data_IF_968369728222
#
_entry.id   IF_968369728222
#
_cell.length_a   1.000
_cell.length_b   1.000
_cell.length_c   1.000
_cell.angle_alpha   90.00
_cell.angle_beta   90.00
_cell.angle_gamma   90.00
#
_symmetry.space_group_name_H-M   'P 1'
#
loop_
_entity.id
_entity.type
_entity.pdbx_description
1 polymer ?
#
# COMPACT_ATOMS: atom_id res chain seq x y z
N UNK A 1 8.51 -5.76 5.95
CA UNK A 1 9.67 -6.22 6.30
C UNK A 1 11.14 -5.61 6.94
N UNK A 2 11.16 -4.92 7.82
CA UNK A 2 12.23 -4.30 7.75
C UNK A 2 13.91 -5.14 8.09
N UNK A 3 13.77 -6.33 9.46
CA UNK A 3 14.85 -7.17 8.86
C UNK A 3 15.44 -7.29 7.63
N UNK A 4 14.53 -7.34 6.61
CA UNK A 4 15.48 -7.97 5.18
C UNK A 4 16.05 -6.76 4.34
N UNK A 5 16.04 -5.28 5.21
CA UNK A 5 16.28 -4.87 4.07
C UNK A 5 17.58 -4.41 3.81
N UNK A 6 17.91 -4.30 2.51
CA UNK A 6 19.22 -4.62 1.83
C UNK A 6 20.05 -2.57 2.34
N UNK A 7 19.18 -1.83 2.20
CA UNK A 7 19.75 -0.83 3.09
C UNK A 7 20.12 -0.75 4.20
N UNK A 8 19.94 -1.14 4.99
CA UNK A 8 20.24 -1.55 6.51
C UNK A 8 21.42 -2.52 6.75
N UNK A 9 21.59 -3.13 5.36
CA UNK A 9 22.64 -4.04 6.15
C UNK A 9 24.20 -3.56 6.64
N UNK A 10 24.41 -3.99 8.01
CA UNK A 10 25.80 -3.64 8.19
C UNK A 10 25.71 -2.01 9.17
N UNK A 11 24.50 -1.81 9.40
CA UNK A 11 23.66 -0.78 10.06
C UNK A 11 23.31 -0.64 11.70
N UNK A 12 23.83 0.05 12.58
CA UNK A 12 23.02 -0.09 14.07
C UNK A 12 21.58 0.11 13.76
N UNK A 13 21.29 0.56 12.85
CA UNK A 13 19.37 0.88 12.66
C UNK A 13 18.89 -0.93 12.46
N UNK A 14 19.60 -1.96 11.75
CA UNK A 14 19.65 -2.94 11.64
C UNK A 14 20.07 -3.99 12.54
N UNK A 15 20.37 -3.80 13.75
CA UNK A 15 20.49 -4.38 15.24
C UNK A 15 19.33 -4.92 15.92
N UNK A 16 19.32 -6.14 16.28
CA UNK A 16 17.78 -6.58 16.86
C UNK A 16 16.89 -6.74 15.87
N UNK A 17 16.94 -6.77 15.06
CA UNK A 17 16.05 -6.68 13.77
C UNK A 17 15.81 -8.46 13.57
N UNK A 18 14.67 -8.79 13.70
CA UNK A 18 14.38 -10.40 13.50
C UNK A 18 13.03 -10.65 12.32
N UNK A 19 13.27 -11.55 11.54
CA UNK A 19 12.12 -11.58 10.63
C UNK A 19 10.93 -12.32 11.17
N UNK A 20 11.22 -13.21 12.13
CA UNK A 20 9.66 -13.63 12.79
C UNK A 20 9.50 -12.11 13.63
N UNK A 21 9.61 -11.60 14.04
CA UNK A 21 9.16 -10.55 14.79
C UNK A 21 8.36 -9.19 13.92
N UNK A 22 8.65 -9.17 12.86
CA UNK A 22 8.39 -8.38 11.01
C UNK A 22 7.16 -9.79 10.89
N UNK A 23 7.33 -10.60 10.74
CA UNK A 23 5.69 -11.31 10.55
C UNK A 23 4.52 -11.15 11.59
N UNK A 24 4.93 -11.41 12.90
CA UNK A 24 4.23 -11.38 14.10
C UNK A 24 3.69 -10.34 13.98
N UNK A 25 4.72 -9.15 13.98
CA UNK A 25 3.42 -7.44 13.76
C UNK A 25 2.80 -7.48 12.85
N UNK A 26 3.12 -8.11 11.62
CA UNK A 26 2.00 -7.61 10.53
C UNK A 26 0.85 -8.64 10.98
N UNK A 27 0.76 -9.94 11.38
CA UNK A 27 -0.42 -10.91 11.67
C UNK A 27 -0.78 -10.02 13.02
N UNK A 28 -0.41 -9.83 13.68
CA UNK A 28 -1.21 -8.90 14.91
C UNK A 28 -1.90 -8.12 14.30
N UNK A 29 -1.48 -6.91 13.35
CA UNK A 29 -1.68 -5.74 12.81
C UNK A 29 -3.80 -6.47 12.33
N UNK A 30 -3.38 -7.14 11.28
CA UNK A 30 -4.55 -7.95 10.80
C UNK A 30 -5.11 -8.48 11.45
N UNK A 31 -5.14 -9.34 12.46
CA UNK A 31 -6.20 -9.85 13.74
C UNK A 31 -7.06 -8.60 13.90
N UNK A 32 -6.06 -7.34 14.49
CA UNK A 32 -6.84 -6.63 14.77
C UNK A 32 -7.75 -6.04 13.99
N UNK A 33 -7.77 -5.61 12.38
CA UNK A 33 -8.54 -5.25 11.72
C UNK A 33 -9.94 -6.07 11.50
N UNK A 34 -9.38 -7.71 11.29
CA UNK A 34 -10.25 -8.52 11.48
C UNK A 34 -11.51 -8.31 12.69
N UNK A 35 -10.68 -8.13 13.57
CA UNK A 35 -11.62 -8.39 15.04
C UNK A 35 -12.60 -7.12 14.92
N UNK A 36 -12.31 -5.76 14.10
CA UNK A 36 -13.01 -4.77 14.21
C UNK A 36 -14.57 -4.76 13.20
N UNK A 37 -13.67 -5.68 11.79
CA UNK A 37 -14.52 -5.76 10.64
C UNK A 37 -15.77 -6.71 11.13
N UNK A 38 -15.50 -7.87 11.75
CA UNK A 38 -16.42 -8.96 12.91
C UNK A 38 -17.27 -8.20 13.85
N UNK A 39 -16.56 -7.54 14.34
CA UNK A 39 -17.75 -6.43 15.66
C UNK A 39 -19.40 -5.98 14.52
N UNK A 40 -18.87 -5.74 13.50
CA UNK A 40 -20.20 -5.16 12.28
C UNK A 40 -21.19 -6.39 11.85
N UNK A 41 -22.25 -6.11 12.63
CA UNK A 41 -23.24 -7.30 12.01
C UNK A 41 -23.22 -7.33 10.71
N UNK A 42 -23.51 -8.13 9.73
CA UNK A 42 -23.97 -8.22 8.80
C UNK A 42 -22.58 -7.26 7.73
N UNK A 43 -21.17 -7.03 8.33
CA UNK A 43 -20.44 -6.30 7.54
C UNK A 43 -19.53 -7.21 6.96
N UNK A 44 -19.47 -7.65 5.84
CA UNK A 44 -18.61 -8.71 5.17
C UNK A 44 -17.76 -7.88 3.59
N UNK A 45 -16.79 -7.17 3.69
CA UNK A 45 -16.06 -6.19 2.85
C UNK A 45 -15.71 -7.39 2.07
N UNK A 46 -15.27 -7.49 0.81
CA UNK A 46 -14.40 -7.59 -0.24
C UNK A 46 -13.13 -7.21 0.60
N UNK A 47 -11.89 -8.43 0.44
CA UNK A 47 -10.93 -7.81 1.37
C UNK A 47 -9.30 -8.14 -0.20
N UNK A 48 -8.64 -6.56 -0.28
CA UNK A 48 -8.02 -7.46 -1.36
C UNK A 48 -6.43 -6.03 -0.62
N UNK A 49 -5.44 -6.89 -0.77
CA UNK A 49 -4.02 -6.43 -0.48
C UNK A 49 -3.11 -7.07 -1.94
N UNK A 50 -1.97 -6.09 -2.18
CA UNK A 50 -1.41 -5.86 -3.50
C UNK A 50 -0.17 -5.87 -2.78
N UNK A 51 1.07 -6.95 -2.34
CA UNK A 51 1.72 -6.43 -1.83
C UNK A 51 2.39 -5.69 -2.32
N UNK A 52 3.53 -5.31 -1.61
CA UNK A 52 4.49 -4.18 -1.94
C UNK A 52 5.93 -4.56 -1.91
N UNK A 53 7.29 -3.35 -2.40
CA UNK A 53 7.85 -3.87 -2.02
C UNK A 53 9.38 -3.91 -0.89
N UNK A 54 7.83 -4.41 0.22
CA UNK A 54 8.11 -4.78 1.47
C UNK A 54 8.25 -5.96 1.74
N UNK A 55 7.28 -6.98 1.64
CA UNK A 55 6.74 -7.82 1.14
C UNK A 55 7.59 -8.82 -0.32
N UNK A 56 7.90 -7.91 -0.93
CA UNK A 56 8.80 -8.69 -2.05
C UNK A 56 10.43 -8.71 -1.74
N UNK A 57 10.32 -8.75 -0.32
CA UNK A 57 12.14 -8.20 0.43
C UNK A 57 11.97 -9.92 0.30
N UNK A 58 11.22 -10.31 0.80
CA UNK A 58 11.43 -12.04 1.19
C UNK A 58 11.20 -12.79 0.08
N UNK A 59 10.38 -12.73 -0.90
CA UNK A 59 10.88 -13.56 -2.11
C UNK A 59 12.08 -13.12 -3.04
N UNK A 60 12.80 -12.14 -2.24
CA UNK A 60 13.91 -11.63 -3.23
C UNK A 60 14.87 -12.25 -1.94
N UNK A 61 14.95 -12.26 -1.16
CA UNK A 61 15.65 -13.03 0.14
C UNK A 61 16.12 -14.54 -0.58
N UNK A 62 14.86 -15.45 -0.13
CA UNK A 62 14.50 -16.33 -0.92
C UNK A 62 15.05 -16.81 -1.81
N UNK A 63 15.39 -15.65 -3.12
CA UNK A 63 16.12 -16.16 -4.15
C UNK A 63 17.69 -15.95 -4.48
N UNK A 64 17.79 -15.53 -3.50
CA UNK A 64 19.62 -15.31 -2.96
C UNK A 64 20.12 -16.45 -2.19
N UNK A 65 19.22 -17.11 -1.23
CA UNK A 65 18.93 -17.90 0.16
C UNK A 65 17.69 -19.14 -0.37
N UNK A 66 18.28 -20.10 -1.29
CA UNK A 66 17.27 -21.06 -1.80
C UNK A 66 17.30 -21.94 -0.15
N UNK A 67 18.04 -21.93 0.27
CA UNK A 67 18.01 -22.98 1.42
C UNK A 67 17.17 -22.79 2.44
N UNK A 68 16.41 -21.37 2.27
CA UNK A 68 15.07 -21.03 3.21
C UNK A 68 14.13 -21.05 2.58
N UNK A 69 13.75 -21.67 0.95
CA UNK A 69 12.39 -22.01 0.66
C UNK A 69 11.89 -22.90 1.03
N UNK A 70 10.46 -22.44 1.35
CA UNK A 70 9.34 -23.22 2.30
C UNK A 70 9.45 -22.98 3.55
N UNK A 71 10.57 -22.33 4.21
CA UNK A 71 10.83 -21.65 5.85
C UNK A 71 9.97 -20.27 5.74
N UNK A 72 10.27 -19.48 4.85
CA UNK A 72 9.74 -18.44 4.52
C UNK A 72 9.56 -18.21 3.32
N UNK A 73 8.17 -17.47 3.43
CA UNK A 73 7.87 -16.93 1.58
C UNK A 73 6.72 -15.95 1.84
N UNK A 74 6.08 -15.09 0.57
CA UNK A 74 5.20 -14.25 0.58
C UNK A 74 4.01 -14.92 1.08
N UNK A 75 3.99 -16.44 0.69
CA UNK A 75 2.43 -17.12 0.81
C UNK A 75 2.39 -17.88 2.39
N UNK A 76 3.28 -17.16 3.18
CA UNK A 76 3.67 -17.49 4.63
C UNK A 76 2.77 -16.33 5.49
N UNK A 77 2.09 -14.86 4.88
CA UNK A 77 2.11 -14.32 5.68
C UNK A 77 0.37 -14.53 5.71
N UNK A 78 0.05 -14.28 7.03
CA UNK A 78 -1.31 -14.30 7.41
C UNK A 78 -2.78 -13.35 6.62
N UNK A 79 -2.33 -13.13 5.65
CA UNK A 79 -3.34 -12.46 4.71
C UNK A 79 -4.42 -13.51 3.96
N UNK A 80 -4.26 -14.83 3.61
CA UNK A 80 -5.03 -15.44 3.42
C UNK A 80 -5.84 -16.08 4.46
N UNK A 81 -4.92 -16.48 5.43
CA UNK A 81 -5.72 -16.84 6.25
C UNK A 81 -6.82 -16.03 7.11
N UNK A 82 -6.96 -14.87 7.12
CA UNK A 82 -7.85 -14.30 7.32
C UNK A 82 -8.82 -13.41 5.95
N UNK A 83 -8.74 -14.19 5.21
CA UNK A 83 -9.46 -14.11 3.85
C UNK A 83 -9.06 -12.74 3.20
N UNK A 84 -8.26 -12.46 2.77
CA UNK A 84 -7.71 -11.46 1.50
C UNK A 84 -7.20 -11.89 0.47
N UNK A 85 -8.06 -11.67 -0.21
CA UNK A 85 -7.21 -11.82 -1.74
C UNK A 85 -5.96 -11.10 -1.94
N UNK A 86 -5.11 -12.29 -2.27
CA UNK A 86 -3.55 -11.48 -2.53
C UNK A 86 -2.94 -11.59 -3.78
N UNK A 87 -2.44 -10.37 -4.08
CA UNK A 87 -2.11 -10.24 -5.43
C UNK A 87 -0.55 -9.87 -5.02
N UNK A 88 0.42 -10.51 -6.34
CA UNK A 88 1.43 -10.05 -6.13
C UNK A 88 2.15 -8.79 -5.95
N UNK A 89 3.51 -8.14 -5.93
CA UNK A 89 4.07 -7.07 -6.17
C UNK A 89 4.00 -6.49 -7.55
N UNK A 90 3.92 -5.72 -7.72
CA UNK A 90 3.38 -4.65 -9.24
C UNK A 90 2.01 -5.81 -10.00
N UNK A 91 1.55 -6.48 -9.02
CA UNK A 91 0.21 -6.69 -10.30
C UNK A 91 -0.94 -5.53 -9.88
N UNK A 92 -1.45 -5.12 -10.89
CA UNK A 92 -2.32 -4.71 -10.75
C UNK A 92 -3.76 -5.07 -10.67
N UNK A 93 -4.44 -4.72 -9.96
CA UNK A 93 -5.93 -5.47 -9.61
C UNK A 93 -7.24 -3.91 -10.13
N UNK A 94 -7.85 -4.51 -10.72
CA UNK A 94 -9.03 -3.76 -11.57
C UNK A 94 -10.17 -3.91 -10.73
N UNK A 95 -10.70 -2.49 -10.06
CA UNK A 95 -11.59 -2.48 -9.19
C UNK A 95 -12.55 -1.47 -9.85
N UNK A 96 -14.11 -1.77 -10.48
CA UNK A 96 -14.77 -0.55 -11.09
C UNK A 96 -14.16 0.65 -12.45
N UNK A 97 -13.24 0.07 -13.23
CA UNK A 97 -12.43 0.40 -14.29
C UNK A 97 -11.41 1.50 -13.29
N UNK A 98 -11.26 1.26 -12.03
CA UNK A 98 -9.54 2.01 -11.73
C UNK A 98 -8.33 0.48 -11.24
N UNK A 99 -7.59 0.83 -11.73
CA UNK A 99 -6.46 0.09 -11.15
C UNK A 99 -5.84 0.40 -10.02
N UNK A 100 -5.81 -0.53 -9.69
CA UNK A 100 -5.01 -0.49 -7.78
C UNK A 100 -3.59 -0.82 -8.32
N UNK A 101 -2.34 -0.39 -7.32
CA UNK A 101 -1.40 -0.82 -7.95
C UNK A 101 -0.21 -0.42 -6.79
N UNK A 102 0.37 -1.10 -6.23
CA UNK A 102 1.71 -0.41 -5.26
C UNK A 102 2.42 0.23 -6.24
N UNK A 103 2.91 0.32 -7.16
CA UNK A 103 3.07 1.83 -7.97
C UNK A 103 3.84 1.28 -9.35
N UNK A 104 3.45 1.79 -10.70
CA UNK A 104 3.14 1.60 -11.95
C UNK A 104 4.69 1.88 -12.17
N UNK A 105 5.48 0.86 -13.18
CA UNK A 105 6.45 0.26 -12.98
C UNK A 105 6.60 1.99 -14.65
N UNK A 106 7.79 2.64 -15.27
CA UNK A 106 8.60 2.85 -16.12
C UNK A 106 8.70 1.65 -16.51
N UNK A 107 8.11 1.74 -18.33
CA UNK A 107 8.31 0.18 -18.30
C UNK A 107 10.13 -0.01 -19.30
N UNK A 108 10.64 1.28 -19.68
CA UNK A 108 11.90 1.28 -20.26
C UNK A 108 12.76 1.16 -19.08
N UNK A 109 13.08 1.28 -17.86
CA UNK A 109 13.86 1.08 -16.62
C UNK A 109 13.46 -0.02 -15.70
N UNK A 110 12.18 0.19 -15.73
CA UNK A 110 11.41 -1.10 -14.35
C UNK A 110 11.47 -0.32 -13.23
N UNK A 111 11.94 0.74 -13.38
CA UNK A 111 11.75 1.69 -11.85
C UNK A 111 10.47 2.27 -11.79
N UNK A 112 9.85 2.83 -10.45
CA UNK A 112 8.95 3.12 -9.83
C UNK A 112 8.83 4.34 -10.97
N UNK A 113 7.29 4.60 -11.70
CA UNK A 113 7.47 5.49 -12.79
C UNK A 113 7.39 7.41 -11.64
N UNK A 114 8.17 8.36 -11.98
CA UNK A 114 8.55 9.46 -11.81
C UNK A 114 7.12 10.64 -11.94
N UNK A 115 7.31 11.63 -11.36
CA UNK A 115 6.86 13.01 -11.98
C UNK A 115 5.32 12.76 -10.85
N UNK A 116 4.43 13.93 -11.15
CA UNK A 116 3.24 14.04 -10.29
C UNK A 116 2.42 13.07 -10.68
N UNK A 117 0.88 13.40 -9.91
CA UNK A 117 -0.06 12.12 -10.70
C UNK A 117 -0.63 12.78 -11.67
N UNK A 118 -0.18 14.33 -11.91
CA UNK A 118 -0.99 14.96 -13.43
C UNK A 118 -0.15 13.92 -14.56
N UNK A 119 1.30 14.38 -14.15
CA UNK A 119 2.03 13.91 -15.43
C UNK A 119 1.99 12.04 -15.28
N UNK A 120 1.96 11.34 -14.62
CA UNK A 120 1.77 10.34 -13.95
C UNK A 120 0.22 9.54 -15.14
N UNK A 121 -0.83 10.00 -14.60
CA UNK A 121 -2.49 9.64 -15.43
C UNK A 121 -2.36 10.01 -17.00
N UNK A 122 -1.31 11.65 -17.16
CA UNK A 122 -1.42 11.48 -18.86
C UNK A 122 -0.30 10.23 -19.63
N UNK A 123 0.65 9.61 -19.19
CA UNK A 123 1.52 9.18 -18.99
C UNK A 123 1.02 7.10 -19.22
N UNK A 124 0.51 6.90 -18.08
CA UNK A 124 -0.35 5.94 -17.87
C UNK A 124 -1.58 5.72 -18.97
N UNK A 125 -2.13 6.84 -18.90
CA UNK A 125 -3.86 6.80 -19.76
C UNK A 125 -5.25 5.90 -19.01
N UNK A 126 -5.19 5.63 -18.00
CA UNK A 126 -5.82 4.76 -17.15
C UNK A 126 -6.22 5.53 -16.25
N UNK A 127 -7.00 5.58 -15.01
CA UNK A 127 -7.48 5.65 -13.58
C UNK A 127 -6.13 4.90 -13.08
N UNK A 128 -6.20 5.51 -12.21
CA UNK A 128 -4.86 4.69 -11.01
C UNK A 128 -4.93 5.11 -9.51
N UNK A 129 -4.66 3.84 -8.46
CA UNK A 129 -5.14 4.39 -7.29
C UNK A 129 -3.81 3.49 -6.89
N UNK A 130 -2.57 4.19 -6.16
CA UNK A 130 -1.17 3.71 -6.06
C UNK A 130 -0.55 3.87 -4.34
N UNK A 131 0.18 3.22 -3.99
CA UNK A 131 0.78 3.93 -2.55
C UNK A 131 2.10 3.73 -3.08
N UNK A 132 3.37 3.44 -2.73
CA UNK A 132 4.66 3.63 -2.30
C UNK A 132 5.54 4.97 -1.91
N UNK A 133 4.96 5.98 -2.73
CA UNK A 133 5.45 7.65 -3.01
C UNK A 133 5.27 8.24 -1.22
N UNK A 134 4.29 7.28 -0.74
CA UNK A 134 4.00 8.28 0.59
C UNK A 134 3.36 9.94 0.64
N UNK A 135 3.53 10.51 -0.64
CA UNK A 135 2.72 11.95 -0.62
C UNK A 135 1.43 11.23 -0.83
N UNK A 136 0.49 12.37 -0.62
CA UNK A 136 -0.98 12.26 -1.07
C UNK A 136 -1.12 13.51 -2.36
N UNK A 137 -1.39 13.01 -3.52
CA UNK A 137 -1.56 13.73 -4.23
C UNK A 137 -3.05 12.73 -5.16
N UNK A 138 -3.84 14.05 -5.82
CA UNK A 138 -4.81 13.84 -6.51
C UNK A 138 -5.33 14.40 -7.35
N UNK A 139 -5.81 13.93 -8.55
CA UNK A 139 -6.18 14.22 -10.00
C UNK A 139 -7.62 14.09 -10.98
N UNK A 140 -8.48 14.84 -11.59
CA UNK A 140 -9.18 14.34 -12.52
C UNK A 140 -8.91 15.04 -13.47
N UNK A 141 -9.27 14.21 -14.45
CA UNK A 141 -9.38 14.88 -16.24
C UNK A 141 -10.79 13.92 -16.91
N UNK A 142 -10.63 14.77 -17.30
CA UNK A 142 -11.71 14.20 -18.56
C UNK A 142 -10.50 14.40 -20.05
N UNK A 143 -11.25 13.01 -20.84
CA UNK A 143 -10.44 12.46 -22.26
C UNK A 143 -11.31 13.24 -22.96
N UNK A 144 -10.61 14.16 -24.03
CA UNK A 144 -11.26 15.54 -24.99
C UNK A 144 -12.39 14.59 -25.97
N UNK A 145 -11.60 13.41 -26.05
CA UNK A 145 -12.72 12.97 -27.72
C UNK A 145 -13.91 12.09 -26.71
N UNK A 146 -14.17 11.43 -25.76
CA UNK A 146 -14.76 10.54 -25.03
C UNK A 146 -15.69 11.44 -23.98
N UNK A 147 -15.56 12.22 -23.59
CA UNK A 147 -15.61 13.14 -22.69
C UNK A 147 -15.38 11.91 -20.89
N UNK A 148 -14.86 10.40 -21.08
CA UNK A 148 -14.75 9.53 -19.85
C UNK A 148 -13.79 10.29 -19.14
N UNK A 149 -14.02 10.21 -17.80
CA UNK A 149 -13.57 11.04 -16.80
C UNK A 149 -12.05 10.11 -16.32
N UNK A 150 -11.13 10.65 -15.79
CA UNK A 150 -10.04 9.43 -15.21
C UNK A 150 -9.73 10.02 -13.89
N UNK A 151 -9.17 9.25 -13.04
CA UNK A 151 -8.46 10.02 -11.71
C UNK A 151 -7.08 9.02 -11.74
N UNK A 152 -6.02 9.89 -10.73
CA UNK A 152 -5.00 9.45 -10.62
C UNK A 152 -5.15 9.42 -9.07
N UNK A 153 -4.80 9.12 -8.41
CA UNK A 153 -4.25 9.15 -6.94
C UNK A 153 -3.19 8.08 -6.16
N UNK A 154 -2.40 9.07 -5.47
CA UNK A 154 -1.06 8.31 -4.81
C UNK A 154 -1.75 8.50 -3.46
N UNK A 155 -1.94 7.63 -2.75
CA UNK A 155 -2.57 7.38 -1.48
C UNK A 155 -2.31 8.12 -0.08
N UNK A 156 -0.35 8.02 -0.25
CA UNK A 156 0.05 8.54 0.94
C UNK A 156 0.76 7.43 2.13
N UNK A 157 0.89 7.76 3.19
CA UNK A 157 1.30 6.38 4.12
C UNK A 157 0.20 5.92 5.38
N UNK A 158 -0.04 4.89 6.04
CA UNK A 158 -1.12 4.51 7.10
C UNK A 158 0.29 3.82 7.94
N UNK A 159 0.83 4.99 8.47
CA UNK A 159 1.45 4.52 9.53
C UNK A 159 1.90 5.78 10.26
N UNK A 160 2.13 5.92 12.02
CA UNK A 160 2.29 6.99 12.43
C UNK A 160 4.06 6.97 13.34
N UNK A 161 4.85 6.03 13.10
CA UNK A 161 6.55 6.24 13.19
C UNK A 161 6.76 7.26 12.14
N UNK A 162 7.90 8.09 12.45
CA UNK A 162 9.32 8.92 11.27
C UNK A 162 10.70 7.62 10.85
N UNK A 163 10.53 7.48 9.60
CA UNK A 163 11.59 7.08 9.04
C UNK A 163 12.54 8.05 9.30
N UNK A 164 14.06 7.18 9.68
CA UNK A 164 14.88 8.02 10.08
C UNK A 164 15.76 8.38 9.28
N UNK A 165 15.90 7.53 7.88
CA UNK A 165 16.49 7.72 6.69
C UNK A 165 16.01 9.02 6.06
N UNK A 166 14.80 9.21 6.22
CA UNK A 166 13.62 10.20 5.20
C UNK A 166 14.54 11.79 5.89
N UNK A 167 15.49 11.92 7.27
CA UNK A 167 15.31 12.68 8.15
C UNK A 167 13.83 13.63 8.51
N UNK A 168 13.98 15.05 8.60
CA UNK A 168 12.93 15.85 9.25
C UNK A 168 12.20 15.94 8.30
N UNK A 169 12.18 16.49 7.24
CA UNK A 169 11.55 17.43 6.34
C UNK A 169 10.81 15.61 5.78
N UNK A 170 11.58 14.76 5.17
CA UNK A 170 10.86 14.07 4.92
C UNK A 170 10.21 13.10 5.39
N UNK A 171 9.96 13.24 6.55
CA UNK A 171 8.69 12.82 7.31
C UNK A 171 7.36 13.77 7.31
N UNK A 172 7.40 14.87 6.50
CA UNK A 172 6.56 16.02 6.75
C UNK A 172 5.25 15.38 5.47
N UNK A 173 4.79 14.11 5.41
CA UNK A 173 4.05 14.09 4.41
C UNK A 173 2.77 13.56 4.86
N UNK A 174 1.54 13.31 4.11
CA UNK A 174 0.49 12.98 4.75
C UNK A 174 0.32 11.44 5.09
N UNK A 175 -0.32 11.13 6.30
CA UNK A 175 -0.36 10.16 7.33
C UNK A 175 -1.97 9.68 7.31
N UNK A 176 -2.47 8.57 7.09
CA UNK A 176 -3.86 8.21 6.73
C UNK A 176 -3.97 7.60 5.47
N UNK A 177 -5.52 6.75 5.22
CA UNK A 177 -6.00 6.37 4.42
C UNK A 177 -7.13 7.21 2.94
N UNK A 178 -7.51 7.08 2.13
CA UNK A 178 -8.15 7.61 1.26
C UNK A 178 -9.48 6.78 1.29
N UNK A 179 -10.52 6.98 1.47
CA UNK A 179 -11.91 6.57 1.09
C UNK A 179 -12.41 7.03 -0.61
N UNK A 180 -12.91 5.81 -1.27
CA UNK A 180 -13.50 6.18 -2.51
C UNK A 180 -14.89 6.02 -2.27
N UNK A 181 -15.37 6.82 -3.25
CA UNK A 181 -17.10 6.57 -3.23
C UNK A 181 -17.83 6.90 -4.80
N UNK A 182 -18.99 6.20 -4.85
CA UNK A 182 -19.48 6.24 -6.05
C UNK A 182 -18.32 5.88 -7.46
N UNK A 183 -18.40 4.66 -6.96
CA UNK A 183 -16.94 4.70 -7.89
C UNK A 183 -17.45 3.76 -8.89
N UNK A 184 -17.58 4.19 -10.50
CA UNK A 184 -18.42 3.57 -11.44
C UNK A 184 -17.44 3.89 -12.81
N UNK A 185 -17.14 3.06 -13.58
CA UNK A 185 -16.45 3.37 -15.27
C UNK A 185 -15.02 4.08 -14.69
N UNK A 186 -13.88 3.79 -14.23
CA UNK A 186 -12.77 4.53 -13.92
C UNK A 186 -12.79 5.50 -12.94
N UNK A 187 -13.83 6.12 -12.58
CA UNK A 187 -14.53 7.33 -12.15
C UNK A 187 -14.41 6.81 -10.32
N UNK A 188 -13.80 7.65 -9.61
CA UNK A 188 -14.70 7.81 -8.12
C UNK A 188 -14.37 8.99 -7.15
N UNK A 189 -15.43 8.99 -6.66
CA UNK A 189 -15.17 10.32 -5.64
C UNK A 189 -14.02 9.96 -4.32
N UNK A 190 -13.09 10.99 -3.77
CA UNK A 190 -11.92 10.91 -3.16
C UNK A 190 -12.26 11.47 -1.74
N UNK A 191 -12.07 11.13 -0.57
CA UNK A 191 -12.10 11.85 0.33
C UNK A 191 -10.65 11.27 1.37
N UNK A 192 -9.60 12.08 1.21
CA UNK A 192 -8.57 11.14 2.55
C UNK A 192 -9.12 11.80 3.56
N UNK A 193 -8.64 10.37 4.91
CA UNK A 193 -8.71 10.51 5.96
C UNK A 193 -7.75 10.53 6.72
N UNK A 194 -7.30 11.20 7.52
CA UNK A 194 -5.72 11.70 8.09
C UNK A 194 -6.10 10.69 9.31
N UNK A 195 -4.75 10.05 9.87
CA UNK A 195 -4.69 9.60 11.40
C UNK A 195 -4.83 10.30 11.91
N UNK A 196 -4.54 11.27 12.57
CA UNK A 196 -5.09 12.49 13.43
C UNK A 196 -6.49 12.43 13.41
N UNK A 197 -7.04 12.80 12.20
CA UNK A 197 -8.51 12.77 12.47
C UNK A 197 -8.66 11.05 13.22
N UNK A 198 -8.50 10.33 12.77
CA UNK A 198 -9.02 8.39 13.12
C UNK A 198 -8.77 8.75 14.72
N UNK A 199 -7.64 8.75 14.90
CA UNK A 199 -7.15 8.55 16.49
C UNK A 199 -8.32 9.86 17.18
N UNK A 200 -8.51 11.38 17.42
CA UNK A 200 -10.00 12.00 17.58
C UNK A 200 -11.29 11.33 17.55
N UNK A 201 -11.14 10.81 16.68
CA UNK A 201 -12.64 10.40 16.44
C UNK A 201 -12.97 9.10 17.45
N UNK A 202 -12.26 8.21 17.23
CA UNK A 202 -12.03 6.83 17.79
C UNK A 202 -11.64 6.75 19.02
N UNK A 203 -10.37 7.17 18.91
CA UNK A 203 -9.82 6.67 20.86
C UNK A 203 -10.31 7.83 21.99
N UNK A 204 -11.13 8.83 21.75
CA UNK A 204 -11.83 9.58 22.57
C UNK A 204 -13.32 8.31 22.95
N UNK A 205 -13.70 7.52 21.85
CA UNK A 205 -14.72 6.78 21.86
C UNK A 205 -14.83 5.40 23.09
N UNK A 206 -13.07 5.03 23.25
CA UNK A 206 -13.18 3.74 24.32
C UNK A 206 -13.31 4.27 25.29
#
# INVERSE_FOLDING_TARGET
>A
MQSLSSYDKGQLSAEGRRVKADIEAGDNALGIIEGYIQAVKGYNPRKVVILGNHEDRIDRFVSTHPEFEGFIGTDKLAFTTHGWEVFKFLTPVNICGINFVHYVQNVMTGKPLGGTVVSMLKTIGESFVMGHKQVLEHTLRYLPLSGKPQIGIIVGACYGHAEAYKGVQGNHHFRGCVMLYECNDGYAMSKPVSLDHMQRVYEDSV
#
